data_IF_260484366329
#
_entry.id   IF_260484366329
#
_cell.length_a   1.000
_cell.length_b   1.000
_cell.length_c   1.000
_cell.angle_alpha   90.00
_cell.angle_beta   90.00
_cell.angle_gamma   90.00
#
_symmetry.space_group_name_H-M   'P 1'
#
loop_
_entity.id
_entity.type
_entity.pdbx_description
1 polymer ?
#
# COMPACT_ATOMS: atom_id res chain seq x y z
N UNK A 1 -15.38 4.33 -1.74
CA UNK A 1 -14.62 4.34 -2.91
C UNK A 1 -13.34 5.59 -2.18
N UNK A 2 -12.17 4.74 -2.52
CA UNK A 2 -11.02 5.79 -2.26
C UNK A 2 -10.21 6.62 -3.54
N UNK A 3 -10.03 7.53 -3.51
CA UNK A 3 -9.33 7.79 -5.04
C UNK A 3 -7.99 8.26 -3.70
N UNK A 4 -6.90 7.72 -5.11
CA UNK A 4 -5.53 8.05 -4.69
C UNK A 4 -5.21 8.97 -5.24
N UNK A 5 -3.91 9.94 -5.15
CA UNK A 5 -3.20 11.59 -5.56
C UNK A 5 -1.76 10.76 -5.75
N UNK A 6 -1.45 11.60 -6.45
CA UNK A 6 0.46 11.62 -6.88
C UNK A 6 0.96 11.37 -5.43
N UNK A 7 2.21 10.20 -5.29
CA UNK A 7 2.70 9.85 -4.16
C UNK A 7 2.10 9.14 -3.33
N UNK A 8 1.28 8.76 -3.39
CA UNK A 8 0.53 7.51 -3.39
C UNK A 8 1.11 6.01 -3.49
N UNK A 9 1.06 5.29 -2.42
CA UNK A 9 1.63 3.89 -2.36
C UNK A 9 0.52 2.92 -2.37
N UNK A 10 0.11 2.04 -3.60
CA UNK A 10 -1.13 1.07 -3.58
C UNK A 10 -0.45 -0.40 -3.92
N UNK A 11 -0.99 -1.67 -3.85
CA UNK A 11 -0.59 -2.76 -3.69
C UNK A 11 0.21 -3.59 -3.14
N UNK A 12 0.59 -2.52 -1.63
CA UNK A 12 1.10 -2.87 -0.50
C UNK A 12 1.14 -4.38 0.30
N UNK A 13 -0.46 -4.49 -0.11
CA UNK A 13 -0.70 -5.64 0.92
C UNK A 13 0.13 -6.67 0.46
N UNK A 14 -0.35 -7.31 -1.05
CA UNK A 14 0.13 -7.97 -1.75
C UNK A 14 1.47 -8.61 -1.14
N UNK A 15 2.55 -7.44 -0.99
CA UNK A 15 3.58 -7.67 -1.10
C UNK A 15 3.91 -8.41 0.40
N UNK A 16 3.27 -7.54 1.70
CA UNK A 16 3.26 -7.91 3.29
C UNK A 16 3.09 -9.48 3.25
N UNK A 17 1.48 -9.63 2.81
CA UNK A 17 0.78 -10.63 3.36
C UNK A 17 0.79 -12.00 2.62
N UNK A 18 1.40 -11.90 0.66
CA UNK A 18 1.70 -12.77 -0.04
C UNK A 18 0.15 -13.02 -0.31
N UNK A 19 -1.18 -12.47 -0.14
CA UNK A 19 -2.46 -13.04 -0.25
C UNK A 19 -3.01 -12.33 -2.16
N UNK A 20 -3.82 -12.35 -2.79
CA UNK A 20 -4.18 -12.22 -3.57
C UNK A 20 -4.90 -10.35 -3.36
N UNK A 21 -5.15 -9.66 -4.74
CA UNK A 21 -4.89 -8.68 -4.80
C UNK A 21 -6.68 -8.49 -4.35
N UNK A 22 -6.52 -7.32 -2.63
CA UNK A 22 -7.26 -6.86 -1.87
C UNK A 22 -8.19 -6.09 -2.83
N UNK A 23 -8.19 -5.40 -4.05
CA UNK A 23 -9.10 -4.51 -4.56
C UNK A 23 -8.58 -4.49 -6.15
N UNK A 24 -8.81 -3.31 -6.99
CA UNK A 24 -8.85 -3.00 -8.27
C UNK A 24 -8.46 -1.57 -8.65
N UNK A 25 -7.26 -1.20 -8.62
CA UNK A 25 -7.26 0.06 -9.11
C UNK A 25 -7.23 0.66 -10.48
N UNK A 26 -7.94 1.79 -10.53
CA UNK A 26 -8.60 2.09 -12.13
C UNK A 26 -7.71 3.65 -12.33
N UNK A 27 -6.91 4.04 -13.32
CA UNK A 27 -6.74 4.91 -13.63
C UNK A 27 -7.23 5.40 -14.08
N UNK A 28 -7.92 6.99 -13.57
CA UNK A 28 -8.65 7.95 -13.91
C UNK A 28 -8.25 9.03 -14.71
N UNK A 29 -6.93 9.14 -14.62
CA UNK A 29 -6.15 9.81 -15.91
C UNK A 29 -4.87 9.33 -16.13
N UNK A 30 -4.30 9.78 -17.35
CA UNK A 30 -2.39 9.56 -17.72
C UNK A 30 -1.75 9.33 -16.61
N UNK A 31 -1.63 8.34 -16.19
CA UNK A 31 -0.64 7.90 -15.09
C UNK A 31 0.51 7.27 -15.20
N UNK A 32 1.73 7.30 -14.61
CA UNK A 32 3.27 6.78 -14.78
C UNK A 32 3.30 6.23 -12.80
N UNK A 33 3.62 4.77 -12.81
CA UNK A 33 3.77 4.85 -11.53
C UNK A 33 5.87 3.74 -11.49
N UNK A 34 6.21 3.85 -10.61
CA UNK A 34 6.51 3.27 -9.74
C UNK A 34 6.76 1.59 -9.95
N UNK A 35 7.11 0.44 -10.12
CA UNK A 35 6.63 -0.89 -9.51
C UNK A 35 7.91 -1.48 -8.80
N UNK A 36 7.54 -1.74 -7.53
CA UNK A 36 8.55 -2.82 -7.11
C UNK A 36 8.10 -4.64 -6.71
N UNK A 37 8.36 -5.12 -7.66
CA UNK A 37 7.77 -6.70 -7.17
C UNK A 37 8.28 -7.24 -5.89
N UNK A 38 7.80 -8.44 -5.77
CA UNK A 38 8.35 -9.69 -4.80
C UNK A 38 9.73 -9.69 -4.78
N UNK A 39 10.21 -10.28 -5.93
CA UNK A 39 11.57 -10.76 -5.90
C UNK A 39 12.52 -9.81 -5.76
N UNK A 40 12.74 -8.00 -6.14
CA UNK A 40 13.16 -6.94 -6.32
C UNK A 40 13.02 -6.93 -4.38
N UNK A 41 11.94 -6.74 -3.82
CA UNK A 41 11.38 -6.66 -2.61
C UNK A 41 12.36 -7.26 -1.75
N UNK A 42 12.26 -8.59 -2.08
CA UNK A 42 13.52 -9.54 -1.57
C UNK A 42 14.65 -9.43 -1.52
N UNK A 43 15.36 -8.90 -2.96
CA UNK A 43 16.85 -8.69 -3.18
C UNK A 43 17.13 -7.33 -2.30
N UNK A 44 16.03 -6.30 -2.02
CA UNK A 44 16.17 -4.97 -1.31
C UNK A 44 16.59 -5.46 0.38
N UNK A 45 15.67 -6.52 0.75
CA UNK A 45 15.60 -6.97 2.24
C UNK A 45 17.39 -7.60 2.27
N UNK A 46 17.63 -8.22 1.39
CA UNK A 46 19.32 -8.70 1.72
C UNK A 46 20.14 -7.92 1.21
N UNK A 47 20.17 -6.93 0.26
CA UNK A 47 21.06 -6.31 -0.40
C UNK A 47 21.33 -4.85 0.72
N UNK A 48 20.06 -4.57 1.07
CA UNK A 48 20.01 -3.21 1.93
C UNK A 48 18.87 -3.34 2.70
N UNK A 49 19.30 -3.97 4.13
CA UNK A 49 18.19 -3.97 5.08
C UNK A 49 17.58 -2.63 5.70
N UNK A 50 18.03 -1.91 5.70
CA UNK A 50 17.97 -0.33 6.54
C UNK A 50 16.94 0.74 5.17
N UNK A 51 16.93 0.51 4.04
CA UNK A 51 15.81 0.89 2.95
C UNK A 51 15.04 0.03 3.13
N UNK A 52 15.10 -1.20 3.21
CA UNK A 52 14.12 -1.92 3.75
C UNK A 52 13.19 -1.91 4.86
N UNK A 53 13.75 -1.62 5.86
CA UNK A 53 13.03 -1.08 7.26
C UNK A 53 12.31 -0.14 6.86
N UNK A 54 13.09 1.38 6.34
CA UNK A 54 12.20 2.06 6.11
C UNK A 54 11.23 2.38 5.52
N UNK A 55 11.05 1.50 4.02
CA UNK A 55 9.94 1.12 3.55
C UNK A 55 8.74 0.42 4.33
N UNK A 56 9.24 -0.98 5.27
CA UNK A 56 8.13 -1.23 5.89
C UNK A 56 7.52 -0.13 6.53
N UNK A 57 8.29 0.48 7.02
CA UNK A 57 7.78 1.65 8.11
C UNK A 57 6.85 3.06 7.57
N UNK A 58 7.19 2.81 6.25
CA UNK A 58 6.24 3.85 5.59
C UNK A 58 4.91 2.90 4.56
N UNK A 59 4.98 1.49 4.55
CA UNK A 59 4.07 0.47 4.19
C UNK A 59 3.14 0.78 5.64
N UNK A 60 2.97 0.37 6.74
CA UNK A 60 2.88 0.17 8.34
C UNK A 60 1.89 1.68 8.36
N UNK A 61 2.70 2.88 8.05
CA UNK A 61 2.05 4.16 8.08
C UNK A 61 1.13 4.23 7.54
N UNK A 62 1.10 3.55 6.17
CA UNK A 62 -0.12 3.94 5.39
C UNK A 62 -1.24 3.14 5.34
N UNK A 63 -0.86 1.53 5.77
CA UNK A 63 -2.17 0.61 6.18
C UNK A 63 -2.79 1.31 7.54
N UNK A 64 -1.65 1.83 8.49
CA UNK A 64 -2.77 2.07 9.90
C UNK A 64 -3.72 3.36 9.63
N UNK A 65 -2.89 4.33 8.65
CA UNK A 65 -4.03 5.55 8.16
C UNK A 65 -5.05 5.28 7.59
N UNK A 66 -5.34 3.79 6.41
CA UNK A 66 -6.50 3.50 5.65
C UNK A 66 -7.39 3.03 7.04
N UNK A 67 -7.18 1.99 7.94
CA UNK A 67 -7.88 1.29 9.08
C UNK A 67 -8.51 2.53 9.56
N UNK A 68 -8.12 3.48 9.94
CA UNK A 68 -8.93 4.37 10.68
C UNK A 68 -9.69 5.28 9.67
N UNK A 69 -9.35 5.28 8.27
CA UNK A 69 -10.26 6.31 7.43
C UNK A 69 -11.21 5.02 7.38
N UNK A 70 -11.08 3.43 7.08
CA UNK A 70 -11.77 2.09 7.20
C UNK A 70 -13.12 2.14 8.07
N UNK A 71 -12.60 2.56 9.38
CA UNK A 71 -13.10 2.02 11.02
C UNK A 71 -14.10 3.37 11.31
N UNK A 72 -14.04 4.77 10.42
CA UNK A 72 -15.35 5.84 10.79
C UNK A 72 -16.11 5.85 9.49
N UNK A 73 -15.54 5.28 8.40
CA UNK A 73 -16.43 5.06 7.70
C UNK A 73 -17.67 3.81 8.27
N UNK A 74 -17.30 2.81 9.19
CA UNK A 74 -17.89 1.79 9.13
C UNK A 74 -18.70 2.42 10.81
N UNK A 75 -18.23 3.19 11.17
CA UNK A 75 -18.93 3.53 12.56
C UNK A 75 -19.85 4.79 11.98
N UNK A 76 -20.29 5.27 11.01
CA UNK A 76 -21.11 6.40 10.42
C UNK A 76 -22.04 5.32 9.79
N UNK A 77 -22.05 4.18 9.48
CA UNK A 77 -23.03 3.48 9.02
C UNK A 77 -23.55 2.49 10.23
N UNK A 78 -23.43 2.48 11.41
CA UNK A 78 -24.00 1.88 12.56
C UNK A 78 -24.96 2.61 13.27
N UNK A 79 -24.77 3.82 12.82
CA UNK A 79 -25.49 5.31 13.30
C UNK A 79 -26.56 5.43 12.79
#
# INVERSE_FOLDING_TARGET
MVTLASGAIFGEMGILDEKPRSATVIATTTTSCYVLDRDRFKMLQEEQPRIATSLFRIIALILADRLRGANVVIAELES
#
